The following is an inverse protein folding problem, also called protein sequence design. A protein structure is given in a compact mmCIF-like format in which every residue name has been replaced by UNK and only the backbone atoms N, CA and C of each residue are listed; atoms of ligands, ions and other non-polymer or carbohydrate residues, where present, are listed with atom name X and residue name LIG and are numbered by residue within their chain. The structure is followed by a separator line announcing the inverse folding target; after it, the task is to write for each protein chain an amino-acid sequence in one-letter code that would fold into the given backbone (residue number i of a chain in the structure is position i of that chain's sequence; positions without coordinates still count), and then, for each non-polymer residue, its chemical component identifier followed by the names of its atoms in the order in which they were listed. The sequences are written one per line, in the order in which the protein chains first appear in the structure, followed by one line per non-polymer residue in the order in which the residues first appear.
data_IF_294747807947
#
_entry.id   IF_294747807947
#
_cell.length_a   1.000
_cell.length_b   1.000
_cell.length_c   1.000
_cell.angle_alpha   90.00
_cell.angle_beta   90.00
_cell.angle_gamma   90.00
#
_symmetry.space_group_name_H-M   'P 1'
#
loop_
_entity.id
_entity.type
_entity.pdbx_description
1 polymer ?
#
# COMPACT_ATOMS: atom_id res chain seq x y z
N UNK A 1 -12.33 16.03 -28.66
CA UNK A 1 -11.92 15.05 -28.37
C UNK A 1 -10.36 14.71 -28.60
N UNK A 2 -9.32 14.99 -27.79
CA UNK A 2 -8.35 15.55 -28.12
C UNK A 2 -7.41 14.79 -28.05
N UNK A 3 -7.25 13.90 -29.25
CA UNK A 3 -5.74 12.65 -29.48
C UNK A 3 -4.28 13.87 -28.74
N UNK A 4 -4.55 13.21 -27.74
CA UNK A 4 -3.28 13.24 -26.62
C UNK A 4 -2.36 12.27 -27.21
N UNK A 5 -1.63 12.38 -28.26
CA UNK A 5 -0.85 11.50 -28.97
C UNK A 5 0.73 11.19 -27.45
N UNK A 6 0.52 10.48 -26.82
CA UNK A 6 1.41 9.97 -25.78
C UNK A 6 3.24 9.74 -26.57
N UNK A 7 3.93 10.23 -26.62
CA UNK A 7 5.04 10.29 -26.94
C UNK A 7 5.70 8.72 -26.50
N UNK A 8 6.72 7.76 -26.96
CA UNK A 8 6.61 6.89 -26.18
C UNK A 8 7.73 7.02 -24.82
N UNK A 9 7.44 6.52 -24.27
CA UNK A 9 8.14 6.75 -22.68
C UNK A 9 9.87 6.36 -22.95
N UNK A 10 10.88 6.97 -22.24
CA UNK A 10 11.87 6.44 -22.17
C UNK A 10 12.54 5.06 -21.33
N UNK A 11 13.32 4.53 -21.90
CA UNK A 11 13.78 3.47 -21.47
C UNK A 11 13.95 3.55 -19.67
N UNK A 12 14.57 4.38 -19.51
CA UNK A 12 14.26 4.60 -17.78
C UNK A 12 13.41 4.79 -17.15
N UNK A 13 12.53 5.49 -17.81
CA UNK A 13 10.71 5.69 -16.92
C UNK A 13 10.37 4.34 -17.14
N UNK A 14 10.27 3.57 -18.63
CA UNK A 14 9.82 2.16 -18.25
C UNK A 14 10.04 1.16 -17.37
N UNK A 15 11.54 1.44 -17.17
CA UNK A 15 11.98 -0.05 -16.17
C UNK A 15 11.93 0.76 -14.76
N UNK A 16 12.10 2.02 -14.40
CA UNK A 16 11.33 2.32 -13.33
C UNK A 16 9.97 2.12 -12.52
N UNK A 17 8.62 2.17 -13.65
CA UNK A 17 7.38 1.43 -13.52
C UNK A 17 7.22 0.30 -13.68
N UNK A 18 8.26 -0.78 -14.42
CA UNK A 18 8.00 -2.15 -14.17
C UNK A 18 8.64 -2.16 -12.51
N UNK A 19 10.23 -1.71 -12.14
CA UNK A 19 10.27 -2.55 -11.08
C UNK A 19 9.26 -2.14 -10.05
N UNK A 20 8.87 -0.66 -9.85
CA UNK A 20 8.24 -0.21 -8.98
C UNK A 20 6.98 -1.07 -8.65
N UNK A 21 6.12 -1.27 -9.65
CA UNK A 21 4.65 -1.75 -9.87
C UNK A 21 5.30 -3.33 -9.83
N UNK A 22 6.03 -4.19 -9.89
CA UNK A 22 6.68 -5.36 -9.70
C UNK A 22 7.10 -5.34 -7.89
N UNK A 23 7.29 -4.75 -7.42
CA UNK A 23 7.62 -4.39 -6.17
C UNK A 23 6.72 -4.61 -5.42
N UNK A 24 5.40 -3.94 -5.75
CA UNK A 24 4.34 -3.66 -5.19
C UNK A 24 3.41 -4.40 -5.48
N UNK A 25 3.47 -5.41 -6.59
CA UNK A 25 2.71 -6.49 -7.14
C UNK A 25 3.13 -7.45 -5.88
N UNK A 26 4.48 -7.82 -6.38
CA UNK A 26 4.81 -9.02 -5.24
C UNK A 26 4.43 -8.58 -3.69
N UNK A 27 4.94 -7.54 -3.16
CA UNK A 27 4.10 -7.00 -1.73
C UNK A 27 2.65 -7.75 -1.16
N UNK A 28 2.15 -6.79 -2.54
CA UNK A 28 0.67 -7.49 -2.57
C UNK A 28 0.58 -9.08 -2.40
N UNK A 29 1.03 -9.69 -3.18
CA UNK A 29 1.12 -11.02 -3.30
C UNK A 29 1.32 -11.73 -2.04
N UNK A 30 2.53 -11.83 -1.40
CA UNK A 30 3.47 -11.79 -0.18
C UNK A 30 2.19 -11.60 1.23
N UNK A 31 1.91 -10.51 1.09
CA UNK A 31 0.89 -10.32 1.97
C UNK A 31 -0.64 -11.06 2.36
N UNK A 32 -0.70 -11.57 0.71
CA UNK A 32 -2.06 -12.81 0.87
C UNK A 32 -1.60 -13.95 1.55
N UNK A 33 -0.05 -14.41 0.74
CA UNK A 33 -0.45 -15.62 1.38
C UNK A 33 0.22 -15.74 2.69
N UNK A 34 0.63 -14.21 3.45
CA UNK A 34 0.83 -14.24 5.38
C UNK A 34 0.13 -13.43 5.47
N UNK A 35 -1.65 -13.80 5.00
CA UNK A 35 -2.90 -13.80 5.46
C UNK A 35 -2.71 -14.67 6.88
N UNK A 36 -3.50 -13.98 8.06
CA UNK A 36 -3.82 -15.24 9.05
C UNK A 36 -4.70 -16.96 8.31
N UNK A 37 -5.45 -16.34 7.43
CA UNK A 37 -6.41 -17.50 7.08
C UNK A 37 -5.16 -18.33 5.85
N UNK A 38 -4.45 -17.91 5.69
CA UNK A 38 -3.60 -18.78 4.56
C UNK A 38 -2.20 -19.21 5.45
N UNK A 39 -1.63 -18.53 6.45
CA UNK A 39 -0.64 -18.51 7.04
C UNK A 39 -0.04 -19.75 8.23
N UNK A 40 -1.50 -19.81 8.66
CA UNK A 40 -1.53 -20.73 10.22
C UNK A 40 -1.93 -22.25 9.46
N UNK A 41 -2.78 -22.46 8.40
CA UNK A 41 -2.62 -23.82 7.64
C UNK A 41 -1.43 -24.18 7.26
N UNK A 42 -0.68 -22.91 6.36
CA UNK A 42 0.36 -23.62 5.89
C UNK A 42 1.85 -23.27 6.91
N UNK A 43 1.52 -23.27 8.14
CA UNK A 43 2.75 -23.50 9.06
C UNK A 43 3.79 -22.17 8.84
N UNK A 44 3.55 -21.06 7.96
CA UNK A 44 4.10 -19.54 7.63
C UNK A 44 3.88 -18.42 8.29
N UNK A 45 3.03 -19.12 10.03
CA UNK A 45 2.31 -18.03 10.86
C UNK A 45 3.75 -17.42 11.52
N UNK A 46 4.98 -18.09 11.02
CA UNK A 46 6.36 -16.80 11.90
C UNK A 46 6.33 -15.69 11.30
N UNK A 47 6.83 -14.70 11.94
CA UNK A 47 6.63 -13.92 11.27
C UNK A 47 7.94 -13.23 10.33
N UNK A 48 8.87 -14.06 9.83
CA UNK A 48 10.07 -14.20 8.59
C UNK A 48 9.97 -13.29 7.51
N UNK A 49 8.53 -13.73 6.89
CA UNK A 49 7.98 -12.69 5.78
C UNK A 49 7.65 -11.00 5.62
N UNK A 50 7.27 -10.83 6.91
CA UNK A 50 7.23 -9.17 7.06
C UNK A 50 7.81 -7.99 6.72
N UNK A 51 9.34 -8.56 7.06
CA UNK A 51 10.16 -7.38 6.60
C UNK A 51 10.32 -7.20 5.17
N UNK A 52 10.61 -9.02 4.93
CA UNK A 52 10.37 -8.44 3.27
C UNK A 52 9.08 -7.96 2.68
N UNK A 53 8.04 -8.15 3.61
CA UNK A 53 6.56 -7.43 2.72
C UNK A 53 7.27 -6.21 2.88
N UNK A 54 7.56 -5.32 3.77
CA UNK A 54 7.71 -3.90 4.04
C UNK A 54 9.04 -3.59 3.15
N UNK A 55 10.20 -4.52 2.67
CA UNK A 55 11.33 -3.84 2.59
C UNK A 55 10.66 -3.92 0.42
N UNK A 56 9.96 -5.00 0.04
CA UNK A 56 9.06 -4.41 -1.07
C UNK A 56 8.20 -3.80 -1.22
N UNK A 57 6.88 -3.56 -0.45
CA UNK A 57 6.12 -1.95 -0.43
C UNK A 57 6.94 -1.15 -0.51
N UNK A 58 7.92 -1.00 0.44
CA UNK A 58 8.55 0.92 0.60
C UNK A 58 9.55 0.91 -0.65
N UNK A 59 10.05 0.18 -0.84
CA UNK A 59 11.40 -0.19 -2.26
C UNK A 59 10.21 0.02 -3.72
N UNK A 60 9.21 -0.73 -3.70
CA UNK A 60 8.11 0.15 -4.84
C UNK A 60 7.42 1.36 -4.70
N UNK A 61 7.34 1.91 -3.34
CA UNK A 61 6.31 2.97 -2.85
C UNK A 61 7.83 4.23 -3.19
N UNK A 62 9.05 4.10 -2.63
CA UNK A 62 10.09 4.63 -3.29
C UNK A 62 10.44 5.13 -4.58
N UNK A 63 10.28 4.35 -5.08
CA UNK A 63 10.67 4.47 -6.67
C UNK A 63 9.66 5.04 -7.22
N UNK A 64 8.29 4.72 -7.19
CA UNK A 64 7.16 5.85 -7.68
C UNK A 64 7.12 7.11 -7.12
N UNK A 65 7.88 7.65 -5.30
CA UNK A 65 7.81 9.05 -4.90
C UNK A 65 8.56 9.89 -5.17
N UNK A 66 9.97 8.79 -6.12
CA UNK A 66 11.27 9.45 -6.52
C UNK A 66 11.92 9.58 -7.54
N UNK A 67 11.37 8.25 -8.28
CA UNK A 67 11.64 8.37 -9.66
C UNK A 67 12.82 7.75 -9.71
N UNK A 68 13.65 7.96 -10.66
CA UNK A 68 15.25 7.51 -10.89
C UNK A 68 15.89 8.55 -12.01
N UNK A 69 16.73 9.93 -11.51
CA UNK A 69 17.43 10.81 -12.30
C UNK A 69 16.87 11.42 -13.13
N UNK A 70 15.46 11.68 -12.02
CA UNK A 70 14.77 13.02 -12.86
C UNK A 70 13.34 12.16 -13.31
N UNK A 71 13.40 10.97 -13.14
CA UNK A 71 12.00 10.52 -14.04
C UNK A 71 11.48 9.79 -13.69
N UNK A 72 10.19 9.22 -13.93
CA UNK A 72 9.78 8.30 -13.33
C UNK A 72 8.44 8.60 -11.99
N UNK A 73 8.33 9.75 -11.61
CA UNK A 73 8.14 9.89 -10.27
C UNK A 73 6.42 9.62 -10.71
N UNK A 74 5.48 8.84 -9.75
CA UNK A 74 4.14 9.21 -9.73
C UNK A 74 3.12 10.46 -9.48
N UNK A 75 4.35 11.42 -8.80
CA UNK A 75 3.94 12.52 -7.94
C UNK A 75 4.34 14.20 -8.80
N UNK A 76 4.97 13.64 -10.05
CA UNK A 76 5.55 14.81 -10.48
C UNK A 76 6.65 15.43 -9.90
N UNK A 77 7.14 14.71 -8.88
CA UNK A 77 7.98 14.94 -7.69
C UNK A 77 7.43 16.72 -7.01
N UNK A 78 6.20 16.28 -6.87
CA UNK A 78 5.46 17.83 -5.92
C UNK A 78 5.36 17.29 -4.66
N UNK A 79 6.07 18.51 -3.90
CA UNK A 79 6.48 18.03 -2.09
C UNK A 79 5.69 17.42 -1.92
N UNK A 80 4.49 17.35 -1.58
CA UNK A 80 2.96 17.42 -0.42
C UNK A 80 2.97 15.63 -1.23
N UNK A 81 2.62 15.45 -2.29
CA UNK A 81 3.07 14.21 -2.71
C UNK A 81 3.98 13.56 -2.26
N UNK A 82 4.87 13.92 -2.99
CA UNK A 82 6.04 12.93 -2.73
C UNK A 82 6.44 12.77 -1.02
N UNK A 83 6.44 13.82 0.00
CA UNK A 83 6.22 13.28 1.14
C UNK A 83 5.65 12.51 1.76
N UNK A 84 4.44 12.29 1.75
CA UNK A 84 2.73 11.79 1.99
C UNK A 84 3.49 10.37 1.49
N UNK A 85 3.86 10.15 0.29
CA UNK A 85 4.02 8.80 -0.14
C UNK A 85 5.87 8.24 0.75
N UNK A 86 6.36 8.82 0.39
CA UNK A 86 7.64 8.40 1.66
C UNK A 86 7.13 8.28 2.92
N UNK A 87 6.67 8.95 3.86
CA UNK A 87 6.10 9.03 5.19
C UNK A 87 4.95 7.63 4.99
N UNK A 88 4.21 7.26 4.41
CA UNK A 88 3.42 6.26 4.48
C UNK A 88 4.12 5.10 4.26
N UNK A 89 5.46 4.46 2.87
CA UNK A 89 5.68 3.44 2.61
C UNK A 89 6.81 3.43 3.34
N UNK A 90 7.95 4.61 3.85
CA UNK A 90 8.85 4.12 4.93
C UNK A 90 9.19 4.61 6.06
N UNK A 91 8.93 5.80 6.07
CA UNK A 91 8.58 6.14 7.98
C UNK A 91 7.89 4.98 8.41
N UNK A 92 6.68 5.67 8.42
CA UNK A 92 5.90 4.61 9.17
C UNK A 92 5.57 3.13 9.28
N UNK A 93 6.01 2.41 8.43
CA UNK A 93 6.03 0.87 8.59
C UNK A 93 7.51 0.51 9.60
N UNK A 94 8.64 1.62 9.10
CA UNK A 94 9.89 1.21 10.57
C UNK A 94 9.33 1.84 11.66
N UNK A 95 8.25 3.04 12.38
CA UNK A 95 8.39 3.46 13.15
C UNK A 95 7.37 2.24 13.88
N UNK A 96 6.36 1.28 13.28
CA UNK A 96 5.98 0.36 13.91
C UNK A 96 6.71 -0.76 14.10
N UNK A 97 7.62 -1.27 13.48
CA UNK A 97 8.63 -2.05 13.94
C UNK A 97 9.35 -2.00 14.73
N UNK A 98 9.68 -0.72 15.31
CA UNK A 98 10.25 -0.50 16.46
C UNK A 98 9.30 0.10 17.21
N UNK A 99 8.21 0.22 17.11
CA UNK A 99 7.41 0.55 18.07
C UNK A 99 6.83 -0.83 18.85
N UNK A 100 6.56 -2.18 17.85
CA UNK A 100 6.26 -3.03 18.44
C UNK A 100 7.80 -3.96 19.41
N UNK A 101 8.52 -3.54 18.94
CA UNK A 101 10.01 -4.32 19.60
C UNK A 101 10.14 -3.49 21.15
N UNK A 102 9.94 -2.28 20.85
CA UNK A 102 10.52 -1.42 22.31
C UNK A 102 9.03 -1.41 23.52
N UNK A 103 7.82 -2.01 22.93
CA UNK A 103 6.61 -1.97 23.92
C UNK A 103 7.00 -3.12 24.94
N UNK A 104 7.16 -3.29 25.84
CA UNK A 104 6.68 -4.26 27.19
C UNK A 104 5.57 -4.63 26.88
N UNK A 105 5.47 -6.20 26.98
CA UNK A 105 4.32 -7.27 26.99
C UNK A 105 3.02 -6.87 28.08
N UNK A 106 3.81 -5.55 29.13
CA UNK A 106 2.60 -5.18 30.51
C UNK A 106 1.53 -4.22 30.02
N UNK A 107 2.32 -3.45 28.97
CA UNK A 107 1.78 -2.40 28.42
C UNK A 107 0.61 -2.55 27.43
N UNK A 108 0.70 -4.02 26.65
CA UNK A 108 -0.50 -4.66 25.73
C UNK A 108 -1.79 -4.57 26.47
N UNK A 109 -1.48 -4.51 27.80
CA UNK A 109 -2.91 -5.26 28.90
C UNK A 109 -4.01 -3.35 29.29
N UNK A 110 -2.85 -2.82 28.78
CA UNK A 110 -3.70 -1.28 28.72
C UNK A 110 -4.49 -0.76 28.14
N UNK A 111 -4.99 0.15 28.02
CA UNK A 111 -6.04 1.12 26.92
C UNK A 111 -5.32 1.98 26.06
N UNK A 112 -3.74 1.85 26.44
CA UNK A 112 -2.80 2.70 24.99
C UNK A 112 -2.72 2.24 23.91
N UNK A 113 -2.88 0.70 24.09
CA UNK A 113 -2.52 -0.05 22.71
C UNK A 113 -3.83 0.36 21.77
N UNK A 114 -5.00 0.35 22.45
CA UNK A 114 -6.06 0.76 21.67
C UNK A 114 -5.85 1.59 21.32
N UNK A 115 -5.79 2.90 21.89
CA UNK A 115 -5.58 4.33 21.59
C UNK A 115 -4.16 4.57 20.63
N UNK A 116 -2.93 3.93 20.45
CA UNK A 116 -1.97 3.84 19.46
C UNK A 116 -2.47 3.45 18.59
N UNK A 117 -3.39 1.91 18.33
CA UNK A 117 -3.78 1.68 16.69
C UNK A 117 -4.79 2.42 16.27
N UNK A 118 -5.60 2.90 17.03
CA UNK A 118 -6.68 3.72 16.32
C UNK A 118 -5.81 4.93 15.85
N UNK A 119 -4.88 5.63 16.36
CA UNK A 119 -4.28 6.77 15.82
C UNK A 119 -3.42 6.30 14.99
N UNK A 120 -2.41 5.52 14.99
CA UNK A 120 -1.61 4.70 13.68
C UNK A 120 -2.61 4.62 12.32
N UNK A 121 -3.43 4.60 12.99
CA UNK A 121 -4.62 4.17 11.64
C UNK A 121 -5.00 5.09 11.38
N UNK A 122 -5.65 6.14 11.81
CA UNK A 122 -5.93 7.25 11.36
C UNK A 122 -5.01 8.60 10.20
N UNK A 123 -3.48 8.10 11.38
CA UNK A 123 -2.27 9.21 10.56
C UNK A 123 -1.86 8.13 9.38
N UNK A 124 -1.89 6.75 8.94
CA UNK A 124 -1.91 5.73 7.50
C UNK A 124 -3.19 6.13 6.90
N UNK A 125 -4.41 6.18 7.00
CA UNK A 125 -5.39 6.88 6.10
C UNK A 125 -5.19 8.43 5.56
N UNK A 126 -4.60 8.76 6.51
CA UNK A 126 -4.52 10.52 6.01
C UNK A 126 -3.73 10.62 5.10
N UNK A 127 -2.71 9.78 5.33
CA UNK A 127 -1.45 9.77 4.32
C UNK A 127 -1.70 9.30 3.15
N UNK A 128 -2.36 7.94 2.97
CA UNK A 128 -2.60 7.66 2.29
C UNK A 128 -3.67 7.98 0.93
N UNK A 129 -4.88 8.88 1.84
CA UNK A 129 -5.71 9.87 1.15
C UNK A 129 -4.88 10.80 0.24
N UNK A 130 -3.54 11.39 1.07
CA UNK A 130 -3.20 12.69 0.66
C UNK A 130 -2.31 12.09 -0.37
N UNK A 131 -1.51 11.07 -0.48
CA UNK A 131 -0.84 10.45 -1.59
C UNK A 131 -1.81 9.88 -2.96
N UNK A 132 -2.87 9.30 -2.73
CA UNK A 132 -3.41 9.32 -3.50
C UNK A 132 -4.37 10.55 -4.46
N UNK A 133 -4.93 11.40 -3.82
CA UNK A 133 -5.16 12.69 -4.18
C UNK A 133 -3.98 13.46 -4.73
N UNK A 134 -2.54 13.67 -4.70
CA UNK A 134 -1.53 13.65 -5.13
C UNK A 134 -1.32 13.05 -6.42
N UNK A 135 -1.44 11.76 -6.50
CA UNK A 135 -1.22 10.97 -7.51
C UNK A 135 -2.34 11.46 -8.75
N UNK A 136 -3.44 11.55 -7.88
CA UNK A 136 -4.66 12.03 -9.14
C UNK A 136 -4.79 12.91 -9.56
N UNK A 137 -4.22 14.09 -9.03
CA UNK A 137 -3.82 15.40 -9.50
C UNK A 137 -2.20 15.61 -10.23
N UNK A 138 -1.26 15.08 -9.90
CA UNK A 138 -0.36 15.15 -10.78
C UNK A 138 -0.39 14.48 -11.98
N UNK A 139 -0.94 14.09 -13.11
CA UNK A 139 -1.44 14.32 -14.39
C UNK A 139 -0.53 13.36 -14.72
N UNK A 140 0.38 12.43 -14.79
CA UNK A 140 1.43 11.28 -14.63
C UNK A 140 0.52 10.25 -15.21
N UNK A 141 -0.66 10.11 -14.02
CA UNK A 141 -1.46 8.52 -14.65
C UNK A 141 -2.55 8.82 -15.37
N UNK A 142 -3.04 8.57 -16.89
CA UNK A 142 -4.18 8.72 -17.30
C UNK A 142 -5.41 8.14 -17.05
N UNK A 143 -6.76 8.32 -16.46
CA UNK A 143 -8.06 8.88 -16.79
C UNK A 143 -8.13 6.88 -17.39
N UNK A 144 -8.83 6.27 -16.56
CA UNK A 144 -9.59 6.29 -15.36
C UNK A 144 -8.36 5.69 -14.29
N UNK A 145 -7.22 5.42 -14.30
CA UNK A 145 -6.31 4.85 -13.68
C UNK A 145 -6.08 5.67 -12.62
N UNK A 146 -5.91 7.11 -12.92
CA UNK A 146 -5.92 7.75 -12.05
C UNK A 146 -6.20 7.73 -10.71
N UNK A 147 -7.43 7.51 -10.81
CA UNK A 147 -8.26 6.75 -9.18
C UNK A 147 -8.02 5.72 -9.00
N UNK A 148 -7.18 4.78 -9.06
CA UNK A 148 -7.01 3.76 -8.37
C UNK A 148 -6.24 3.43 -7.32
N UNK A 149 -5.34 4.33 -6.94
CA UNK A 149 -5.21 4.69 -5.52
C UNK A 149 -6.42 5.06 -4.60
N UNK A 150 -7.40 5.90 -4.57
CA UNK A 150 -8.46 6.69 -4.39
C UNK A 150 -9.29 5.02 -4.05
N UNK A 151 -9.46 4.23 -5.07
CA UNK A 151 -10.24 3.28 -4.65
C UNK A 151 -9.21 1.72 -3.35
N UNK A 152 -7.91 1.71 -4.00
CA UNK A 152 -7.12 1.00 -3.10
C UNK A 152 -7.52 1.30 -1.22
N UNK A 153 -7.45 2.93 -1.17
CA UNK A 153 -7.45 3.07 -0.18
C UNK A 153 -9.09 3.03 0.52
N UNK A 154 -10.04 3.04 -0.38
CA UNK A 154 -11.40 3.26 0.23
C UNK A 154 -11.79 1.69 0.34
N UNK A 155 -11.06 0.60 -0.17
CA UNK A 155 -11.19 -1.03 0.26
C UNK A 155 -10.60 -1.36 1.74
N UNK A 156 -8.95 -0.59 1.55
CA UNK A 156 -8.51 -0.77 2.65
C UNK A 156 -9.04 -0.50 4.10
N UNK A 157 -10.10 1.20 3.94
CA UNK A 157 -10.83 1.16 5.21
C UNK A 157 -12.02 0.71 5.21
N UNK A 158 -12.52 0.49 4.58
CA UNK A 158 -14.04 -0.75 4.66
C UNK A 158 -13.25 -2.59 5.50
N UNK A 159 -12.48 -2.42 4.69
CA UNK A 159 -11.78 -4.03 5.67
C UNK A 159 -12.00 -3.89 6.88
N UNK A 160 -11.08 -2.25 7.47
CA UNK A 160 -10.72 -2.04 8.58
C UNK A 160 -12.03 -1.94 9.49
N UNK A 161 -12.78 -1.33 8.95
CA UNK A 161 -14.36 -0.92 9.46
C UNK A 161 -14.79 -2.34 9.90
N UNK A 162 -14.40 -3.12 9.02
CA UNK A 162 -15.32 -4.72 9.18
C UNK A 162 -14.56 -5.22 10.28
N UNK A 163 -13.37 -5.44 10.34
CA UNK A 163 -12.31 -6.05 11.23
C UNK A 163 -12.72 -4.94 12.42
N UNK A 164 -12.63 -3.86 12.93
CA UNK A 164 -13.34 -3.20 13.93
C UNK A 164 -14.88 -3.96 14.72
N UNK A 165 -15.73 -3.55 13.46
CA UNK A 165 -17.17 -3.37 13.61
C UNK A 165 -17.26 -5.23 14.07
N UNK A 166 -16.81 -6.68 13.50
CA UNK A 166 -16.72 -7.51 13.78
C UNK A 166 -15.73 -8.39 15.36
N UNK A 167 -14.55 -7.82 15.31
CA UNK A 167 -14.10 -7.65 16.31
C UNK A 167 -14.46 -7.39 17.63
N UNK A 168 -15.42 -6.48 17.61
CA UNK A 168 -16.18 -5.87 18.83
C UNK A 168 -17.57 -6.99 19.08
N UNK A 169 -18.37 -7.35 18.10
CA UNK A 169 -19.81 -7.42 17.86
C UNK A 169 -19.93 -8.90 17.67
N UNK A 170 -18.68 -9.75 17.63
CA UNK A 170 -18.66 -11.34 17.22
C UNK A 170 -18.04 -12.18 18.21
N UNK A 171 -17.97 -13.55 17.66
CA UNK A 171 -17.60 -14.48 18.52
C UNK A 171 -17.33 -15.69 17.82
N UNK A 172 -16.52 -16.62 17.91
CA UNK A 172 -16.62 -18.17 17.00
C UNK A 172 -15.91 -17.77 15.77
N UNK A 173 -16.22 -18.70 14.28
CA UNK A 173 -15.34 -19.59 13.86
C UNK A 173 -15.80 -18.76 12.67
N UNK A 174 -17.39 -18.48 12.68
CA UNK A 174 -17.33 -17.03 10.99
C UNK A 174 -16.69 -16.17 11.63
N UNK A 175 -16.61 -15.25 12.21
CA UNK A 175 -15.86 -14.08 12.94
C UNK A 175 -14.31 -14.12 12.29
N UNK A 176 -13.04 -15.64 12.87
CA UNK A 176 -12.07 -15.56 12.24
C UNK A 176 -12.09 -16.00 11.04
N UNK A 177 -13.03 -16.19 10.29
CA UNK A 177 -12.89 -16.18 8.73
C UNK A 177 -13.36 -14.82 8.16
N UNK A 178 -14.01 -14.06 8.73
CA UNK A 178 -14.34 -12.70 7.90
C UNK A 178 -12.90 -11.89 8.10
N UNK A 179 -13.00 -11.66 9.83
CA UNK A 179 -11.32 -10.82 9.81
C UNK A 179 -10.26 -11.40 8.52
N UNK A 180 -10.24 -12.70 8.62
CA UNK A 180 -9.13 -13.64 7.76
C UNK A 180 -8.94 -12.61 6.42
N UNK A 181 -10.38 -12.72 5.75
CA UNK A 181 -10.80 -12.30 3.88
C UNK A 181 -10.79 -10.53 4.41
N UNK A 182 -11.09 -9.92 5.37
CA UNK A 182 -10.80 -9.01 5.62
C UNK A 182 -9.31 -8.67 5.92
N UNK A 183 -8.36 -8.94 6.05
CA UNK A 183 -6.93 -9.26 5.72
C UNK A 183 -5.88 -8.80 4.44
N UNK A 184 -6.88 -10.10 3.96
CA UNK A 184 -6.47 -10.02 2.31
C UNK A 184 -7.31 -8.81 1.31
N UNK A 185 -7.99 -7.82 1.63
CA UNK A 185 -8.56 -7.39 1.08
C UNK A 185 -7.54 -5.95 0.29
N UNK A 186 -6.93 -5.37 1.59
CA UNK A 186 -5.69 -4.54 1.21
C UNK A 186 -4.41 -4.93 0.73
N UNK A 187 -3.98 -5.91 0.85
CA UNK A 187 -2.72 -6.83 0.05
C UNK A 187 -3.01 -7.22 -1.19
N UNK A 188 -4.49 -7.48 -1.65
CA UNK A 188 -5.28 -7.62 -3.31
C UNK A 188 -4.91 -6.20 -3.53
N UNK A 189 -5.93 -5.21 -3.03
CA UNK A 189 -5.63 -3.40 -3.71
C UNK A 189 -4.12 -2.93 -4.17
N UNK A 190 -3.30 -3.73 -2.94
CA UNK A 190 -1.49 -3.41 -3.17
C UNK A 190 -1.37 -3.89 -4.35
N UNK A 191 -1.24 -5.58 -4.96
CA UNK A 191 -1.15 -6.19 -5.75
C UNK A 191 -1.68 -5.76 -7.02
N UNK A 192 -3.25 -4.95 -7.24
CA UNK A 192 -3.65 -4.57 -8.04
C UNK A 192 -3.10 -2.77 -8.65
N UNK A 193 -2.93 -2.22 -7.63
CA UNK A 193 -1.62 -1.48 -8.15
C UNK A 193 -0.45 -1.71 -8.87
N UNK A 194 -0.07 -2.79 -8.10
CA UNK A 194 1.10 -3.18 -8.97
C UNK A 194 1.52 -3.53 -10.61
N UNK A 195 0.18 -4.25 -10.36
CA UNK A 195 -0.15 -4.83 -12.03
C UNK A 195 -0.82 -3.92 -12.49
N UNK A 196 -1.64 -2.72 -12.17
CA UNK A 196 -1.89 -1.54 -13.45
C UNK A 196 -0.82 -0.66 -13.64
N UNK A 197 0.04 -0.27 -12.54
CA UNK A 197 1.37 0.32 -12.91
C UNK A 197 1.98 -0.74 -13.88
N UNK A 198 2.47 -1.69 -14.29
CA UNK A 198 2.67 -2.70 -14.81
C UNK A 198 1.82 -2.45 -16.96
N UNK A 199 0.69 -2.70 -16.64
CA UNK A 199 0.12 -2.31 -17.84
C UNK A 199 -0.08 -1.20 -18.10
N UNK A 200 -0.19 -0.19 -17.74
CA UNK A 200 -0.10 1.25 -17.94
C UNK A 200 1.31 1.88 -18.80
N UNK A 201 2.50 1.38 -18.14
CA UNK A 201 3.66 1.46 -18.62
C UNK A 201 3.77 0.67 -20.00
N UNK A 202 3.39 -0.55 -20.22
CA UNK A 202 3.42 -1.34 -21.37
C UNK A 202 2.70 -1.01 -22.32
N UNK A 203 1.41 -0.71 -21.86
CA UNK A 203 0.39 0.31 -22.89
C UNK A 203 0.78 1.36 -23.70
N UNK A 204 2.36 1.54 -22.82
CA UNK A 204 2.62 3.70 -23.12
C UNK A 204 1.78 4.67 -22.87
N UNK A 205 1.06 4.38 -21.90
CA UNK A 205 -0.47 5.59 -21.78
C UNK A 205 -0.52 6.43 -20.80
N UNK A 206 1.54 6.38 -20.08
CA UNK A 206 1.91 7.20 -18.69
C UNK A 206 2.36 8.72 -19.87
N UNK A 207 2.18 9.73 -19.00
CA UNK A 207 2.88 11.25 -19.07
C UNK A 207 3.84 11.53 -18.74
N UNK A 208 5.02 11.78 -19.33
CA UNK A 208 6.44 12.00 -19.15
C UNK A 208 6.14 13.02 -17.85
#
# INVERSE_FOLDING_TARGET
MIDRTFAAPSTTFRNVWLLAGGLLAASGILGVVHSPLLAGPLGLAEGGLTPLVILLFGGGGMLFALGFRGVGSVTARRPLGTTAIILLVAILPFVRLFVWDAVPPSVYASGWLFLYTGIDLLVELALALVAAIAIARAGVVPEPWCRAPLWAVGVSAAAEVVRVVVGILGDGAVVDVIVGIAHILPALATASLGVIAILLVTWGRVAR
#
